data_IF_534325064448
#
_entry.id   IF_534325064448
#
_cell.length_a   1.000
_cell.length_b   1.000
_cell.length_c   1.000
_cell.angle_alpha   90.00
_cell.angle_beta   90.00
_cell.angle_gamma   90.00
#
_symmetry.space_group_name_H-M   'P 1'
#
loop_
_entity.id
_entity.type
_entity.pdbx_description
1 polymer ?
#
# COMPACT_ATOMS: atom_id res chain seq x y z
N UNK A 1 -22.71 18.93 6.66
CA UNK A 1 -22.84 18.17 6.85
C UNK A 1 -22.06 17.96 7.26
N UNK A 2 -21.77 17.41 7.89
CA UNK A 2 -21.16 17.33 8.44
C UNK A 2 -20.72 16.07 8.42
N UNK A 3 -20.90 16.35 8.48
CA UNK A 3 -19.33 15.65 8.08
C UNK A 3 -18.55 14.97 8.72
N UNK A 4 -18.26 15.28 10.27
CA UNK A 4 -17.08 14.47 11.20
C UNK A 4 -17.57 13.16 11.00
N UNK A 5 -18.90 12.41 10.81
CA UNK A 5 -19.18 11.03 10.78
C UNK A 5 -19.40 10.89 9.50
N UNK A 6 -19.24 11.37 8.07
CA UNK A 6 -18.76 10.89 7.00
C UNK A 6 -17.29 10.94 7.00
N UNK A 7 -16.75 11.89 7.39
CA UNK A 7 -14.87 11.60 7.57
C UNK A 7 -14.61 10.38 8.06
N UNK A 8 -15.00 10.11 8.95
CA UNK A 8 -14.29 8.88 9.71
C UNK A 8 -14.68 7.64 8.91
N UNK A 9 -15.60 7.51 8.02
CA UNK A 9 -16.09 6.85 7.05
C UNK A 9 -15.26 6.33 5.44
N UNK A 10 -14.90 7.55 5.17
CA UNK A 10 -14.34 7.86 4.33
C UNK A 10 -13.14 7.36 3.43
N UNK A 11 -13.02 6.92 2.51
CA UNK A 11 -11.38 6.55 2.28
C UNK A 11 -10.71 7.23 1.26
N UNK A 12 -9.52 7.29 1.97
CA UNK A 12 -8.72 8.52 1.45
C UNK A 12 -7.60 8.03 0.68
N UNK A 13 -7.26 8.66 -0.99
CA UNK A 13 -6.70 8.08 -1.29
C UNK A 13 -5.27 9.17 -1.43
N UNK A 14 -4.26 8.52 -1.36
CA UNK A 14 -3.18 9.37 -1.05
C UNK A 14 -1.75 8.63 -1.67
N UNK A 15 -0.67 9.54 -1.41
CA UNK A 15 0.82 8.75 -2.03
C UNK A 15 0.98 8.51 -1.09
N UNK A 16 1.73 6.95 -1.25
CA UNK A 16 2.48 6.52 -0.47
C UNK A 16 3.78 7.03 0.43
N UNK A 17 4.34 6.67 1.35
CA UNK A 17 5.38 6.65 2.36
C UNK A 17 6.20 5.54 2.74
N UNK A 18 7.66 5.48 3.11
CA UNK A 18 8.41 4.72 3.38
C UNK A 18 7.17 4.25 4.78
N UNK A 19 6.87 5.33 5.41
CA UNK A 19 6.19 4.39 6.73
C UNK A 19 5.01 3.66 6.62
N UNK A 20 4.46 3.66 5.06
CA UNK A 20 3.69 2.71 4.93
C UNK A 20 3.66 1.17 4.62
N UNK A 21 5.17 1.05 4.84
CA UNK A 21 5.91 -0.23 4.30
C UNK A 21 5.34 -1.34 5.24
N UNK A 22 4.76 -1.16 6.19
CA UNK A 22 4.63 -2.54 7.16
C UNK A 22 3.28 -2.68 6.64
N UNK A 23 2.74 -1.62 6.87
CA UNK A 23 0.79 -2.30 6.22
C UNK A 23 0.96 -2.74 4.40
N UNK A 24 1.50 -2.20 3.98
CA UNK A 24 1.60 -2.66 2.79
C UNK A 24 2.08 -4.22 2.85
N UNK A 25 3.61 -4.99 3.49
CA UNK A 25 3.83 -5.38 3.57
C UNK A 25 2.82 -6.28 4.03
N UNK A 26 2.18 -6.36 5.09
CA UNK A 26 1.58 -7.10 5.66
C UNK A 26 0.13 -7.41 4.55
N UNK A 27 -0.46 -6.39 3.46
CA UNK A 27 -1.29 -6.86 3.18
C UNK A 27 -1.13 -7.74 1.82
N UNK A 28 0.44 -7.54 1.73
CA UNK A 28 0.72 -8.74 0.66
C UNK A 28 1.00 -9.63 0.78
N UNK A 29 1.76 -10.14 2.50
CA UNK A 29 1.93 -11.39 2.68
C UNK A 29 0.72 -12.18 3.02
N UNK A 30 -0.38 -11.34 2.87
CA UNK A 30 -1.79 -11.89 3.45
C UNK A 30 -2.16 -12.30 1.86
N UNK A 31 -2.10 -11.58 1.12
CA UNK A 31 -2.39 -12.26 -0.81
C UNK A 31 -1.65 -13.20 -1.15
N UNK A 32 0.30 -13.61 -0.75
CA UNK A 32 1.01 -14.01 -1.10
C UNK A 32 0.14 -15.76 -0.48
N UNK A 33 -0.02 -15.43 1.21
CA UNK A 33 -0.13 -16.71 1.98
C UNK A 33 -1.53 -17.43 1.39
N UNK A 34 -2.38 -16.59 1.32
CA UNK A 34 -3.95 -17.06 0.87
C UNK A 34 -3.92 -18.03 -0.60
N UNK A 35 -2.54 -17.47 -1.55
CA UNK A 35 -2.70 -17.84 -3.23
C UNK A 35 -2.92 -17.19 -4.14
N UNK A 36 -3.23 -15.56 -3.41
CA UNK A 36 -3.86 -14.73 -4.41
C UNK A 36 -2.98 -14.00 -5.23
N UNK A 37 -1.57 -13.92 -4.63
CA UNK A 37 -0.76 -13.08 -5.27
C UNK A 37 -0.29 -14.29 -6.24
N UNK A 38 0.14 -13.97 -7.71
CA UNK A 38 0.17 -14.43 -8.83
C UNK A 38 1.64 -16.06 -8.53
N UNK A 39 2.77 -15.36 -8.47
CA UNK A 39 4.04 -15.94 -9.04
C UNK A 39 4.79 -16.25 -7.48
N UNK A 40 4.56 -14.93 -6.46
CA UNK A 40 5.59 -15.25 -5.21
C UNK A 40 4.24 -15.99 -4.66
N UNK A 41 5.83 -16.59 -3.81
CA UNK A 41 5.54 -17.86 -2.49
C UNK A 41 5.84 -17.32 -1.40
N UNK A 42 6.55 -16.45 -1.22
CA UNK A 42 7.03 -15.95 -0.07
C UNK A 42 6.99 -14.29 -0.12
N UNK A 43 6.25 -13.79 1.08
CA UNK A 43 6.07 -12.56 1.11
C UNK A 43 7.40 -11.87 1.05
N UNK A 44 7.34 -10.44 0.82
CA UNK A 44 8.11 -9.25 0.86
C UNK A 44 8.71 -9.38 2.41
N UNK A 45 9.82 -8.63 2.71
CA UNK A 45 10.34 -8.81 3.89
C UNK A 45 9.59 -7.05 3.77
N UNK A 46 10.44 -6.49 5.28
CA UNK A 46 9.38 -4.80 5.31
C UNK A 46 10.66 -4.31 4.67
N UNK A 47 11.95 -4.31 4.45
CA UNK A 47 13.20 -3.76 3.66
C UNK A 47 12.75 -3.80 2.50
N UNK A 48 12.40 -4.74 1.99
CA UNK A 48 12.38 -4.89 0.35
C UNK A 48 11.20 -4.57 0.20
N UNK A 49 9.76 -3.86 1.14
CA UNK A 49 8.85 -3.26 0.50
C UNK A 49 9.24 -1.84 0.59
N UNK A 50 9.99 -1.42 1.96
CA UNK A 50 10.69 -0.57 1.85
C UNK A 50 11.61 0.43 0.33
N UNK A 51 11.50 -0.65 0.29
CA UNK A 51 12.95 -0.17 -1.11
C UNK A 51 11.94 -0.03 -2.79
N UNK A 52 11.43 -1.11 -2.34
CA UNK A 52 10.32 -1.22 -3.44
C UNK A 52 9.49 0.39 -3.84
N UNK A 53 8.94 0.90 -2.57
CA UNK A 53 8.41 2.58 -2.49
C UNK A 53 9.80 3.37 -2.71
N UNK A 54 10.36 3.11 -2.32
CA UNK A 54 11.49 4.13 -2.60
C UNK A 54 11.87 4.61 -4.26
N UNK A 55 12.05 2.99 -4.13
CA UNK A 55 12.28 2.72 -6.05
C UNK A 55 11.31 3.83 -6.78
N UNK A 56 9.67 2.80 -6.63
CA UNK A 56 8.75 3.91 -7.43
C UNK A 56 8.83 5.50 -7.35
N UNK A 57 8.83 5.90 -5.71
CA UNK A 57 8.62 7.18 -5.82
C UNK A 57 10.18 8.04 -6.69
N UNK A 58 11.19 6.98 -6.65
CA UNK A 58 12.78 7.99 -7.14
C UNK A 58 12.52 7.62 -8.34
N UNK A 59 11.38 7.05 -9.18
CA UNK A 59 11.55 7.04 -10.88
C UNK A 59 10.25 8.16 -11.10
N UNK A 60 9.55 9.07 -10.20
CA UNK A 60 7.86 9.61 -10.28
C UNK A 60 6.96 9.08 -10.68
N UNK A 61 7.12 7.68 -10.20
CA UNK A 61 5.95 6.57 -10.60
C UNK A 61 4.93 7.03 -9.68
N UNK A 62 3.43 6.60 -9.88
CA UNK A 62 2.58 6.57 -8.67
C UNK A 62 2.91 5.33 -8.13
N UNK A 63 2.36 5.57 -6.43
CA UNK A 63 2.38 4.37 -5.71
C UNK A 63 1.51 4.88 -4.86
N UNK A 64 -0.06 4.62 -4.52
CA UNK A 64 -0.85 5.21 -4.01
C UNK A 64 -1.31 4.20 -3.16
N UNK A 65 -1.96 4.72 -1.73
CA UNK A 65 -2.39 4.06 -0.61
C UNK A 65 -4.10 4.13 -0.41
N UNK A 66 -4.83 3.29 -0.16
CA UNK A 66 -6.08 3.70 0.61
C UNK A 66 -5.94 3.38 1.63
N UNK A 67 -6.56 4.72 2.85
CA UNK A 67 -6.82 4.63 3.83
C UNK A 67 -7.86 5.17 4.47
N UNK A 68 -8.57 4.40 5.91
CA UNK A 68 -9.25 5.33 6.29
C UNK A 68 -9.16 4.73 7.81
N UNK A 69 -9.09 6.18 8.82
CA UNK A 69 -9.09 6.52 9.92
C UNK A 69 -7.80 5.80 10.57
N UNK A 70 -6.25 6.44 9.27
CA UNK A 70 -5.43 5.76 9.57
C UNK A 70 -4.87 4.24 9.56
N UNK A 71 -5.83 3.47 9.01
CA UNK A 71 -5.58 2.06 9.04
C UNK A 71 -5.92 1.78 6.94
N UNK A 72 -4.32 1.55 6.20
CA UNK A 72 -3.68 1.70 5.20
C UNK A 72 -4.90 0.12 4.90
N UNK A 73 -5.97 0.09 3.76
CA UNK A 73 -6.91 -1.03 3.11
C UNK A 73 -6.35 -1.43 2.38
N UNK A 74 -6.08 -0.70 1.29
CA UNK A 74 -5.25 -1.61 0.09
C UNK A 74 -3.86 -0.47 -0.21
N UNK A 75 -3.60 -0.75 -1.51
CA UNK A 75 -2.63 0.05 -2.53
C UNK A 75 -2.20 -0.11 -3.71
N UNK A 76 -1.40 0.35 -4.83
CA UNK A 76 -1.68 0.02 -6.16
C UNK A 76 -0.81 1.18 -6.74
N UNK A 77 0.36 0.79 -7.66
CA UNK A 77 1.52 1.60 -8.01
C UNK A 77 1.41 1.19 -9.26
N UNK A 78 2.13 2.04 -10.40
CA UNK A 78 2.38 1.81 -11.65
C UNK A 78 3.96 1.99 -11.65
N UNK A 79 4.51 1.15 -12.75
CA UNK A 79 5.61 1.25 -12.93
C UNK A 79 5.83 1.14 -14.92
N UNK A 80 7.39 1.86 -15.21
CA UNK A 80 7.47 1.87 -16.83
C UNK A 80 8.04 0.41 -17.22
N UNK A 81 8.12 -0.25 -18.43
CA UNK A 81 8.63 -1.19 -18.94
C UNK A 81 9.99 -0.09 -19.78
#
# INVERSE_FOLDING_TARGET
MDDAGQAKNEVIVRGARITDAQAIADIYAHHVLNGTASFDTVPRTLEQTEQKIADILAHGWPFLVAEREGAILGYAYATAF
#
